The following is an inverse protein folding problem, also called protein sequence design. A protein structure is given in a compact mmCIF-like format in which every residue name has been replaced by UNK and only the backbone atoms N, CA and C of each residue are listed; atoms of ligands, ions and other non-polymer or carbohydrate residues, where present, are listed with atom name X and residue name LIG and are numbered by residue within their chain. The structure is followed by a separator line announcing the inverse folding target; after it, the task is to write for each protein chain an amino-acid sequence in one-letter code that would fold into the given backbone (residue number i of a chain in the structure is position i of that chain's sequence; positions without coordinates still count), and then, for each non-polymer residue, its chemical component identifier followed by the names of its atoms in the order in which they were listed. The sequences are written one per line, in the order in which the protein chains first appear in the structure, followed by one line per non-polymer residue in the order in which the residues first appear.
data_IF_969687272194
#
_entry.id   IF_969687272194
#
_cell.length_a   1.000
_cell.length_b   1.000
_cell.length_c   1.000
_cell.angle_alpha   90.00
_cell.angle_beta   90.00
_cell.angle_gamma   90.00
#
_symmetry.space_group_name_H-M   'P 1'
#
loop_
_entity.id
_entity.type
_entity.pdbx_description
1 polymer ?
#
# COMPACT_ATOMS: atom_id res chain seq x y z
N UNK A 1 -36.99 -31.29 -49.19
CA UNK A 1 -35.65 -29.96 -49.51
C UNK A 1 -35.83 -28.97 -48.05
N UNK A 2 -35.13 -28.61 -47.77
CA UNK A 2 -34.07 -27.44 -46.60
C UNK A 2 -34.46 -28.09 -45.24
N UNK A 3 -33.19 -28.69 -45.26
CA UNK A 3 -31.41 -27.98 -44.59
C UNK A 3 -31.67 -27.50 -42.66
N UNK A 4 -31.27 -29.17 -42.42
CA UNK A 4 -30.50 -28.80 -40.58
C UNK A 4 -29.82 -27.58 -41.05
N UNK A 5 -29.63 -26.66 -39.58
CA UNK A 5 -29.16 -25.67 -39.78
C UNK A 5 -27.78 -26.41 -38.59
N UNK A 6 -26.75 -26.06 -38.66
CA UNK A 6 -25.62 -26.76 -38.04
C UNK A 6 -25.30 -26.03 -37.36
N UNK A 7 -25.08 -26.19 -35.89
CA UNK A 7 -24.38 -25.13 -34.85
C UNK A 7 -23.18 -24.89 -34.84
N UNK A 8 -22.76 -23.75 -35.11
CA UNK A 8 -21.37 -22.62 -34.82
C UNK A 8 -21.37 -22.99 -33.77
N UNK A 9 -20.17 -23.51 -33.28
CA UNK A 9 -19.02 -23.83 -32.19
C UNK A 9 -18.75 -22.52 -32.08
N UNK A 10 -18.91 -21.70 -30.70
CA UNK A 10 -18.04 -20.55 -30.43
C UNK A 10 -16.84 -20.57 -29.93
N UNK A 11 -15.76 -19.98 -30.23
CA UNK A 11 -14.55 -20.55 -29.92
C UNK A 11 -14.13 -19.52 -28.49
N UNK A 12 -13.37 -20.33 -27.48
CA UNK A 12 -12.86 -19.89 -26.34
C UNK A 12 -11.96 -19.05 -26.37
N UNK A 13 -12.10 -17.88 -25.67
CA UNK A 13 -11.40 -16.77 -25.73
C UNK A 13 -9.49 -17.35 -25.07
N UNK A 14 -8.45 -17.14 -25.81
CA UNK A 14 -7.02 -17.17 -25.17
C UNK A 14 -6.84 -16.08 -23.99
N UNK A 15 -6.16 -16.68 -22.91
CA UNK A 15 -5.66 -16.10 -21.68
C UNK A 15 -4.71 -14.82 -22.51
N UNK A 16 -5.07 -13.79 -22.24
CA UNK A 16 -3.74 -12.87 -22.21
C UNK A 16 -2.65 -12.70 -21.45
N UNK A 17 -1.62 -12.55 -21.84
CA UNK A 17 0.03 -12.70 -21.11
C UNK A 17 -0.09 -11.03 -20.89
N UNK A 18 -0.16 -10.90 -19.56
CA UNK A 18 0.36 -9.97 -19.07
C UNK A 18 1.59 -10.04 -18.31
N UNK A 19 2.84 -9.61 -19.24
CA UNK A 19 4.33 -8.99 -19.11
C UNK A 19 4.27 -8.47 -17.70
N UNK A 20 5.00 -9.00 -16.87
CA UNK A 20 5.37 -8.38 -15.56
C UNK A 20 6.74 -8.04 -15.95
N UNK A 21 6.57 -6.70 -15.96
CA UNK A 21 8.03 -5.29 -16.02
C UNK A 21 8.41 -5.67 -14.38
N UNK A 22 8.81 -6.22 -14.05
CA UNK A 22 9.63 -6.46 -12.77
C UNK A 22 10.35 -5.22 -12.66
N UNK A 23 10.13 -4.22 -11.91
CA UNK A 23 10.66 -2.95 -11.71
C UNK A 23 11.44 -3.41 -10.53
N UNK A 24 12.71 -4.14 -10.58
CA UNK A 24 13.85 -4.08 -9.33
C UNK A 24 14.09 -2.81 -8.92
N UNK A 25 13.30 -2.10 -8.16
CA UNK A 25 13.91 -1.15 -7.29
C UNK A 25 15.26 -1.50 -5.95
N UNK A 26 16.26 -1.09 -6.79
CA UNK A 26 17.12 -1.71 -6.18
C UNK A 26 17.50 -0.46 -4.94
N UNK A 27 17.48 -0.96 -3.73
CA UNK A 27 17.46 -0.63 -2.42
C UNK A 27 18.89 -0.47 -1.74
N UNK A 28 19.40 0.60 -2.53
CA UNK A 28 20.74 1.16 -2.41
C UNK A 28 20.37 1.55 -0.73
N UNK A 29 21.56 0.65 0.07
CA UNK A 29 21.81 0.69 1.09
C UNK A 29 23.37 1.56 1.66
N UNK A 30 22.75 2.96 0.82
CA UNK A 30 24.41 3.69 0.75
C UNK A 30 24.60 3.91 2.14
N UNK A 31 25.37 2.99 2.77
CA UNK A 31 26.67 3.44 4.18
C UNK A 31 27.27 5.05 3.35
N UNK A 32 26.99 6.32 3.94
CA UNK A 32 27.48 7.12 3.28
C UNK A 32 28.43 7.37 5.04
N UNK A 33 29.08 7.15 5.27
CA UNK A 33 30.36 7.08 6.49
C UNK A 33 31.45 8.55 5.67
N UNK A 34 30.99 9.49 5.79
CA UNK A 34 32.20 10.60 5.76
C UNK A 34 32.70 10.64 7.39
N UNK A 35 33.85 10.20 7.12
CA UNK A 35 34.85 10.26 8.26
C UNK A 35 36.31 10.91 7.68
N UNK A 36 36.19 12.65 8.09
CA UNK A 36 37.56 13.41 7.39
C UNK A 36 38.40 12.67 8.62
N UNK A 37 39.77 12.31 8.40
CA UNK A 37 41.00 12.31 8.99
C UNK A 37 42.26 12.59 7.90
N UNK A 38 42.64 13.78 8.01
CA UNK A 38 44.20 13.63 7.28
C UNK A 38 45.34 13.16 7.95
N UNK A 39 46.23 12.86 7.21
CA UNK A 39 47.72 12.65 7.76
C UNK A 39 48.37 11.01 8.53
N UNK A 40 48.96 10.70 7.85
CA UNK A 40 50.51 10.59 7.96
C UNK A 40 51.09 9.77 6.68
N UNK A 41 52.19 9.56 6.16
CA UNK A 41 53.02 9.14 5.16
C UNK A 41 53.77 8.03 5.90
N UNK A 42 53.85 6.58 5.65
CA UNK A 42 55.23 6.35 4.46
C UNK A 42 55.09 4.98 4.13
N UNK A 43 56.34 4.65 3.31
CA UNK A 43 55.95 3.26 2.59
C UNK A 43 56.29 1.60 3.32
N UNK A 44 55.70 0.58 3.00
CA UNK A 44 56.50 -0.53 3.46
C UNK A 44 55.33 -1.50 3.57
N UNK A 45 55.79 -2.38 2.13
CA UNK A 45 55.00 -3.50 1.82
C UNK A 45 53.98 -4.29 0.39
N UNK A 46 55.20 -4.79 -0.48
CA UNK A 46 55.09 -5.98 -0.75
C UNK A 46 54.15 -6.12 -1.94
N UNK A 47 54.33 -5.53 -3.38
CA UNK A 47 53.91 -6.00 -4.69
C UNK A 47 53.88 -7.57 -4.73
N UNK A 48 53.12 -7.66 -4.30
CA UNK A 48 53.02 -9.34 -5.18
C UNK A 48 51.68 -9.08 -6.10
N UNK A 49 51.87 -8.97 -7.35
CA UNK A 49 50.71 -9.10 -8.59
C UNK A 49 50.72 -10.61 -9.02
N UNK A 50 49.31 -10.96 -8.54
CA UNK A 50 48.75 -11.93 -9.15
C UNK A 50 48.22 -11.44 -10.25
N UNK A 51 48.36 -10.84 -11.44
CA UNK A 51 47.35 -11.03 -12.71
C UNK A 51 47.46 -13.07 -13.61
N UNK A 52 45.86 -13.04 -12.82
CA UNK A 52 45.29 -13.86 -13.18
C UNK A 52 45.23 -14.06 -14.80
N UNK A 53 46.59 -13.49 -15.58
CA UNK A 53 45.98 -13.05 -16.99
C UNK A 53 44.92 -14.35 -17.29
N UNK A 54 44.11 -14.90 -17.91
CA UNK A 54 43.51 -15.54 -18.86
C UNK A 54 44.34 -16.12 -19.90
N UNK A 55 45.05 -16.99 -19.59
CA UNK A 55 46.21 -17.75 -20.51
C UNK A 55 45.29 -18.52 -21.60
N UNK A 56 44.83 -17.58 -22.74
CA UNK A 56 44.44 -18.46 -24.12
C UNK A 56 45.19 -19.26 -24.32
N UNK A 57 45.12 -20.26 -24.24
CA UNK A 57 45.64 -21.69 -24.94
C UNK A 57 45.41 -21.44 -26.01
N UNK A 58 45.55 -20.90 -27.35
CA UNK A 58 45.85 -21.03 -28.65
C UNK A 58 46.07 -22.52 -29.15
N UNK A 59 44.64 -23.22 -29.59
CA UNK A 59 44.62 -23.91 -29.84
C UNK A 59 45.60 -24.55 -31.27
N UNK A 60 46.68 -26.03 -31.32
CA UNK A 60 47.10 -26.33 -32.67
C UNK A 60 46.41 -25.98 -33.77
N UNK A 61 47.04 -25.10 -34.75
CA UNK A 61 46.64 -25.57 -36.31
C UNK A 61 46.95 -26.77 -36.57
N UNK A 62 45.83 -27.75 -37.06
CA UNK A 62 46.16 -29.30 -37.68
C UNK A 62 46.26 -28.90 -39.17
N UNK A 63 47.65 -29.30 -39.67
CA UNK A 63 48.05 -29.65 -40.94
C UNK A 63 47.65 -31.65 -40.99
N UNK A 64 47.09 -31.37 -42.07
CA UNK A 64 46.26 -32.77 -42.49
C UNK A 64 48.19 -33.27 -43.24
N UNK A 65 48.42 -34.40 -43.11
CA UNK A 65 48.83 -35.40 -43.81
C UNK A 65 48.79 -37.07 -43.05
N UNK A 66 48.27 -37.66 -44.44
CA UNK A 66 47.57 -38.85 -44.19
C UNK A 66 48.31 -40.31 -43.92
N UNK A 67 48.04 -41.09 -43.56
CA UNK A 67 48.68 -42.97 -43.33
C UNK A 67 47.51 -43.65 -42.77
N UNK A 68 47.05 -44.48 -43.71
CA UNK A 68 46.53 -45.82 -43.12
C UNK A 68 46.75 -46.84 -41.97
N UNK A 69 46.09 -47.15 -41.63
CA UNK A 69 45.80 -48.58 -41.55
C UNK A 69 45.62 -49.00 -40.00
N UNK A 70 44.72 -49.92 -38.98
CA UNK A 70 44.70 -50.95 -38.20
C UNK A 70 44.51 -50.54 -36.84
N UNK A 71 42.99 -50.34 -36.28
CA UNK A 71 42.59 -50.55 -34.40
C UNK A 71 41.07 -50.66 -34.76
N UNK A 72 40.42 -50.93 -34.77
CA UNK A 72 39.09 -51.01 -34.52
C UNK A 72 38.52 -51.83 -33.71
N UNK A 73 38.70 -50.86 -32.48
CA UNK A 73 38.07 -51.36 -30.99
C UNK A 73 38.49 -50.62 -29.81
N UNK A 74 40.04 -50.08 -29.62
CA UNK A 74 40.61 -49.04 -28.86
C UNK A 74 40.04 -48.03 -28.76
N UNK A 75 39.75 -47.19 -29.71
CA UNK A 75 39.57 -45.54 -30.21
C UNK A 75 37.90 -45.05 -29.49
N UNK A 76 36.99 -46.40 -29.45
CA UNK A 76 36.11 -45.81 -29.26
C UNK A 76 35.91 -45.23 -27.82
N UNK A 77 36.51 -46.18 -26.87
CA UNK A 77 36.73 -46.20 -25.45
C UNK A 77 37.37 -44.68 -24.91
N UNK A 78 38.48 -44.48 -25.31
CA UNK A 78 38.87 -42.78 -25.43
C UNK A 78 38.58 -41.91 -25.81
N UNK A 79 37.39 -41.73 -26.95
CA UNK A 79 37.05 -40.90 -27.34
C UNK A 79 35.45 -40.33 -26.35
N UNK A 80 35.06 -41.74 -26.12
CA UNK A 80 33.62 -41.66 -24.78
C UNK A 80 34.49 -40.76 -23.72
N UNK A 81 35.78 -41.57 -22.87
CA UNK A 81 36.31 -40.84 -22.33
C UNK A 81 36.55 -39.14 -22.25
N UNK A 82 36.93 -39.14 -23.69
CA UNK A 82 37.33 -37.49 -23.92
C UNK A 82 36.01 -36.40 -23.83
N UNK A 83 35.30 -37.22 -24.60
CA UNK A 83 33.74 -36.56 -24.87
C UNK A 83 33.25 -36.06 -23.27
N UNK A 84 33.01 -37.37 -22.31
CA UNK A 84 32.85 -37.15 -20.82
C UNK A 84 33.44 -36.01 -20.33
N UNK A 85 34.92 -36.18 -20.59
CA UNK A 85 35.76 -35.11 -19.87
C UNK A 85 35.38 -33.26 -20.75
N UNK A 86 34.89 -33.02 -21.56
CA UNK A 86 34.45 -32.33 -22.60
C UNK A 86 33.04 -32.10 -22.08
N UNK A 87 32.27 -32.67 -22.10
CA UNK A 87 30.84 -32.66 -20.88
C UNK A 87 31.12 -32.10 -19.81
N UNK A 88 32.18 -32.77 -19.01
CA UNK A 88 32.22 -32.18 -17.66
C UNK A 88 32.63 -31.26 -17.50
N UNK A 89 33.47 -30.51 -18.77
CA UNK A 89 34.20 -29.02 -18.46
C UNK A 89 33.23 -28.03 -18.95
N UNK A 90 32.41 -28.32 -19.80
CA UNK A 90 30.93 -27.24 -20.21
C UNK A 90 30.28 -27.24 -19.46
N UNK A 91 29.94 -28.06 -18.11
CA UNK A 91 29.20 -28.28 -17.27
C UNK A 91 30.16 -27.06 -16.02
N UNK A 92 31.22 -26.74 -16.18
CA UNK A 92 31.77 -26.06 -14.90
C UNK A 92 32.05 -24.82 -15.45
N UNK A 93 31.34 -24.46 -16.57
CA UNK A 93 31.82 -22.79 -17.36
C UNK A 93 30.42 -22.39 -17.58
N UNK A 94 29.27 -22.96 -16.82
CA UNK A 94 28.54 -22.82 -16.95
C UNK A 94 27.73 -21.59 -16.28
N UNK A 95 27.52 -20.19 -16.54
CA UNK A 95 27.00 -19.33 -15.68
C UNK A 95 26.12 -19.81 -15.12
N UNK A 96 26.21 -19.18 -13.34
CA UNK A 96 25.63 -19.06 -12.03
C UNK A 96 23.96 -19.63 -12.17
N UNK A 97 22.63 -20.46 -12.55
CA UNK A 97 21.85 -20.82 -11.98
C UNK A 97 20.86 -20.01 -11.38
N UNK A 98 20.03 -19.44 -11.74
CA UNK A 98 19.24 -18.22 -11.12
C UNK A 98 19.20 -18.90 -9.40
N UNK A 99 18.86 -19.89 -8.99
CA UNK A 99 18.10 -20.93 -7.70
C UNK A 99 20.27 -20.57 -7.19
N UNK A 100 21.19 -20.99 -7.70
CA UNK A 100 22.62 -21.18 -7.08
C UNK A 100 22.59 -19.62 -6.69
N UNK A 101 22.58 -18.30 -7.49
CA UNK A 101 22.44 -17.11 -7.28
C UNK A 101 21.72 -16.83 -5.93
N UNK A 102 20.36 -17.38 -5.97
CA UNK A 102 19.26 -17.19 -4.65
C UNK A 102 20.38 -17.75 -3.42
N UNK A 103 20.77 -18.77 -3.63
CA UNK A 103 21.14 -19.37 -2.40
C UNK A 103 22.40 -18.62 -1.86
N UNK A 104 23.11 -18.26 -2.78
CA UNK A 104 24.55 -17.67 -2.36
C UNK A 104 23.71 -16.17 -1.69
N UNK A 105 22.66 -15.25 -2.59
CA UNK A 105 22.13 -14.12 -2.10
C UNK A 105 21.44 -14.49 -0.46
N UNK A 106 21.07 -15.64 -0.30
CA UNK A 106 19.81 -15.83 1.06
C UNK A 106 21.36 -16.35 2.02
N UNK A 107 22.24 -16.74 1.69
CA UNK A 107 23.28 -17.54 2.91
C UNK A 107 24.12 -16.25 3.35
N UNK A 108 23.85 -14.89 2.59
CA UNK A 108 25.16 -13.76 2.74
C UNK A 108 23.78 -12.72 3.56
N UNK A 109 22.29 -12.79 2.63
CA UNK A 109 21.47 -12.21 3.52
C UNK A 109 20.82 -12.72 5.16
N UNK A 110 21.48 -13.85 5.54
CA UNK A 110 20.84 -14.95 6.32
C UNK A 110 21.07 -14.32 7.27
N UNK A 111 22.69 -13.35 8.12
CA UNK A 111 22.21 -13.10 9.43
C UNK A 111 21.38 -11.33 9.57
N UNK A 112 21.69 -10.85 8.57
CA UNK A 112 20.83 -9.46 8.61
C UNK A 112 19.39 -9.61 8.40
N UNK A 113 18.71 -10.89 7.73
CA UNK A 113 17.70 -10.82 7.82
C UNK A 113 16.99 -11.57 8.80
N UNK A 114 17.41 -12.41 9.54
CA UNK A 114 17.38 -12.99 10.80
C UNK A 114 17.04 -12.33 11.59
N UNK A 115 18.07 -11.44 12.69
CA UNK A 115 17.77 -10.35 13.30
C UNK A 115 16.86 -9.17 12.88
N UNK A 116 16.94 -8.70 11.99
CA UNK A 116 15.93 -7.67 11.29
C UNK A 116 14.64 -8.62 11.31
N UNK A 117 14.43 -9.70 11.24
CA UNK A 117 13.11 -10.04 10.95
C UNK A 117 12.54 -10.41 12.65
N UNK A 118 13.64 -10.92 13.74
CA UNK A 118 13.90 -10.69 15.06
C UNK A 118 12.45 -9.28 15.38
N UNK A 119 13.39 -8.36 15.31
CA UNK A 119 12.91 -7.07 15.87
C UNK A 119 11.57 -6.55 14.92
N UNK A 120 11.14 -6.60 13.69
CA UNK A 120 10.23 -6.81 13.24
C UNK A 120 8.88 -7.82 13.77
N UNK A 121 9.20 -8.79 14.27
CA UNK A 121 7.78 -9.68 14.86
C UNK A 121 7.77 -9.27 16.42
N UNK A 122 8.77 -8.36 16.79
CA UNK A 122 8.82 -7.96 18.61
C UNK A 122 8.13 -6.31 18.24
N UNK A 123 8.77 -5.86 17.48
CA UNK A 123 7.90 -4.80 16.95
C UNK A 123 6.10 -4.59 16.47
N UNK A 124 6.56 -5.85 16.09
CA UNK A 124 4.64 -5.98 15.42
C UNK A 124 3.90 -6.58 16.86
N UNK A 125 4.19 -7.19 17.23
CA UNK A 125 3.66 -7.80 18.82
C UNK A 125 3.72 -6.46 19.69
N UNK A 126 4.35 -5.81 19.85
CA UNK A 126 4.08 -4.62 20.97
C UNK A 126 3.17 -3.54 20.07
N UNK A 127 3.22 -3.26 18.91
CA UNK A 127 2.37 -2.35 18.22
C UNK A 127 0.73 -2.74 18.14
N UNK A 128 0.75 -3.56 17.89
CA UNK A 128 -0.42 -4.68 17.42
C UNK A 128 -2.02 -4.12 18.13
N UNK A 129 -2.78 -3.94 17.22
CA UNK A 129 -4.21 -3.57 17.82
C UNK A 129 -4.50 -4.78 18.47
N UNK A 130 -4.91 -4.61 19.81
CA UNK A 130 -5.62 -6.12 20.60
C UNK A 130 -6.92 -6.59 20.63
N UNK A 131 -7.39 -7.66 19.95
CA UNK A 131 -8.41 -7.78 19.71
C UNK A 131 -9.68 -7.52 20.29
N UNK A 132 -9.59 -7.01 21.76
CA UNK A 132 -10.83 -6.39 22.12
C UNK A 132 -11.19 -5.28 21.93
N UNK A 133 -10.29 -4.50 21.34
CA UNK A 133 -10.28 -2.62 20.78
C UNK A 133 -11.11 -3.27 19.53
N UNK A 134 -10.46 -4.36 18.59
CA UNK A 134 -11.57 -4.44 17.56
C UNK A 134 -12.69 -4.79 17.53
N UNK A 135 -13.17 -5.66 18.73
CA UNK A 135 -14.63 -6.16 18.72
C UNK A 135 -15.37 -4.96 19.63
N UNK A 136 -14.74 -4.09 20.26
CA UNK A 136 -15.44 -2.91 20.77
C UNK A 136 -15.61 -1.63 19.76
N UNK A 137 -14.71 -1.97 18.39
CA UNK A 137 -14.49 -0.83 17.23
C UNK A 137 -15.61 -1.45 16.78
N UNK A 138 -16.37 -2.99 16.34
CA UNK A 138 -17.31 -3.30 16.24
C UNK A 138 -18.79 -3.24 16.69
N UNK A 139 -18.82 -3.01 18.03
CA UNK A 139 -19.88 -3.20 19.04
C UNK A 139 -20.33 -1.47 18.55
N UNK A 140 -19.28 -0.98 18.69
CA UNK A 140 -19.87 0.42 18.53
C UNK A 140 -20.15 1.06 17.45
N UNK A 141 -19.40 1.07 15.98
CA UNK A 141 -19.79 0.97 14.58
C UNK A 141 -21.21 0.24 14.54
N UNK A 142 -21.63 -0.58 15.10
CA UNK A 142 -22.89 -1.21 15.14
C UNK A 142 -24.06 -0.10 15.54
N UNK A 143 -23.74 0.00 17.16
CA UNK A 143 -24.74 0.98 17.90
C UNK A 143 -24.63 2.64 16.97
N UNK A 144 -23.69 3.04 16.54
CA UNK A 144 -23.28 4.22 15.11
C UNK A 144 -24.35 3.97 14.12
N UNK A 145 -24.28 3.13 13.54
CA UNK A 145 -25.61 2.56 12.61
C UNK A 145 -26.51 2.75 13.01
N UNK A 146 -27.04 1.85 13.95
CA UNK A 146 -28.55 2.25 14.51
C UNK A 146 -28.86 3.19 14.78
N UNK A 147 -28.11 4.23 15.35
CA UNK A 147 -28.13 5.87 15.63
C UNK A 147 -28.49 6.23 14.29
N UNK A 148 -27.48 6.27 13.61
CA UNK A 148 -27.76 6.81 11.96
C UNK A 148 -29.19 6.53 11.49
N UNK A 149 -30.23 5.38 11.83
CA UNK A 149 -31.09 5.29 11.03
C UNK A 149 -32.48 5.93 12.27
N UNK A 150 -31.76 6.53 13.38
CA UNK A 150 -32.55 7.05 14.58
C UNK A 150 -32.99 8.81 13.81
N UNK A 151 -31.63 9.39 13.34
CA UNK A 151 -31.50 10.56 12.95
C UNK A 151 -32.64 10.93 11.78
N UNK A 152 -33.65 11.84 11.76
CA UNK A 152 -34.95 12.33 10.58
C UNK A 152 -34.00 12.78 9.81
N UNK A 153 -34.74 13.53 8.55
CA UNK A 153 -34.31 14.49 8.09
C UNK A 153 -34.40 15.74 8.61
N UNK A 154 -33.71 16.86 8.19
CA UNK A 154 -33.88 18.61 9.03
C UNK A 154 -35.25 18.86 8.81
N UNK A 155 -35.66 18.97 9.49
CA UNK A 155 -37.19 19.86 9.66
C UNK A 155 -37.07 20.87 9.00
N UNK A 156 -36.30 21.87 8.55
CA UNK A 156 -36.16 22.44 7.32
C UNK A 156 -35.66 22.87 6.76
N UNK A 157 -35.51 24.19 5.45
CA UNK A 157 -34.39 24.63 4.87
C UNK A 157 -33.89 25.63 5.73
N UNK A 158 -32.26 25.31 6.04
CA UNK A 158 -31.42 26.76 7.23
C UNK A 158 -31.07 27.09 5.98
N UNK A 159 -30.62 28.96 6.54
CA UNK A 159 -29.48 29.05 5.58
C UNK A 159 -28.06 29.67 5.83
N UNK A 160 -27.54 29.17 5.28
CA UNK A 160 -25.69 29.05 5.16
C UNK A 160 -25.16 29.76 6.32
N UNK A 161 -26.10 30.86 6.36
CA UNK A 161 -25.60 31.33 7.34
C UNK A 161 -25.87 31.82 8.99
N UNK A 162 -26.67 30.58 8.90
CA UNK A 162 -27.11 30.01 10.51
C UNK A 162 -26.73 29.38 11.30
N UNK A 163 -25.58 29.25 11.55
CA UNK A 163 -24.83 28.90 12.01
C UNK A 163 -25.14 28.33 13.40
N UNK A 164 -25.93 28.58 14.33
CA UNK A 164 -26.68 28.14 15.91
C UNK A 164 -26.48 26.67 15.95
N UNK A 165 -26.57 25.92 16.56
CA UNK A 165 -26.40 24.45 16.52
C UNK A 165 -26.20 24.32 18.50
N UNK A 166 -27.12 23.69 18.83
CA UNK A 166 -27.18 23.27 20.82
C UNK A 166 -25.92 22.46 21.01
N UNK A 167 -25.19 23.18 21.73
CA UNK A 167 -24.14 22.10 22.69
C UNK A 167 -23.10 21.94 21.35
N UNK A 168 -22.82 22.50 19.92
CA UNK A 168 -21.56 22.16 19.04
C UNK A 168 -21.67 23.55 18.49
N UNK A 169 -20.05 24.08 18.01
CA UNK A 169 -19.38 25.18 17.91
C UNK A 169 -19.22 25.01 16.19
N UNK A 170 -19.75 25.43 15.06
CA UNK A 170 -19.60 25.64 14.38
C UNK A 170 -18.27 26.00 13.60
N UNK A 171 -17.61 24.81 12.37
CA UNK A 171 -16.35 24.97 12.82
C UNK A 171 -15.39 25.80 11.39
N UNK A 172 -16.49 26.28 10.92
CA UNK A 172 -15.66 27.63 9.56
C UNK A 172 -15.96 29.00 10.22
N UNK A 173 -15.08 29.89 9.60
CA UNK A 173 -15.42 31.25 9.69
C UNK A 173 -16.20 31.84 8.66
N UNK A 174 -17.57 32.65 9.77
CA UNK A 174 -18.54 33.43 8.65
C UNK A 174 -17.48 34.65 8.30
N UNK A 175 -17.78 34.92 6.73
CA UNK A 175 -17.02 35.82 6.55
C UNK A 175 -18.30 37.38 6.47
N UNK A 176 -18.03 38.75 6.65
CA UNK A 176 -18.65 39.97 6.99
C UNK A 176 -19.68 39.69 5.75
N UNK A 177 -19.27 39.38 4.82
CA UNK A 177 -20.64 39.73 3.66
C UNK A 177 -20.69 38.79 3.33
N UNK A 178 -21.84 38.42 3.95
CA UNK A 178 -22.71 37.42 3.91
C UNK A 178 -23.89 37.18 3.02
N UNK A 179 -24.06 38.18 1.48
CA UNK A 179 -25.40 38.11 0.98
C UNK A 179 -25.45 37.08 0.04
N UNK A 180 -24.06 36.13 -0.15
CA UNK A 180 -24.29 35.20 -1.32
C UNK A 180 -24.81 33.84 -0.02
N UNK A 181 -24.40 33.77 1.29
CA UNK A 181 -24.83 32.60 1.44
C UNK A 181 -26.43 32.63 2.55
N UNK A 182 -26.48 34.24 2.58
CA UNK A 182 -27.96 34.00 3.07
C UNK A 182 -29.16 33.60 1.76
N UNK A 183 -28.89 34.02 0.87
CA UNK A 183 -29.91 33.16 -0.35
C UNK A 183 -29.57 31.98 -0.89
N UNK A 184 -28.60 31.43 0.03
CA UNK A 184 -28.92 29.65 -0.50
C UNK A 184 -29.20 28.63 1.38
N UNK A 185 -29.74 28.34 0.70
CA UNK A 185 -30.50 27.24 1.98
C UNK A 185 -29.61 25.89 1.43
N UNK A 186 -29.60 25.13 2.86
CA UNK A 186 -28.85 23.35 3.36
C UNK A 186 -30.16 22.60 4.09
N UNK A 187 -30.51 21.51 3.58
CA UNK A 187 -31.75 20.62 4.13
C UNK A 187 -31.01 19.73 4.65
N UNK A 188 -30.09 19.35 6.00
CA UNK A 188 -30.06 18.01 6.08
C UNK A 188 -30.97 16.85 5.61
N UNK A 189 -30.24 15.84 4.71
CA UNK A 189 -30.83 14.86 4.55
C UNK A 189 -30.39 13.35 5.20
N UNK A 190 -31.15 12.64 6.24
CA UNK A 190 -30.74 11.12 6.80
C UNK A 190 -29.89 10.52 6.11
N UNK A 191 -28.60 10.24 6.74
CA UNK A 191 -27.58 9.08 5.46
C UNK A 191 -27.89 7.83 6.33
N UNK A 192 -27.53 6.52 5.30
CA UNK A 192 -28.28 4.84 6.07
C UNK A 192 -26.68 4.08 5.96
N UNK A 193 -25.98 4.69 5.34
CA UNK A 193 -24.58 3.83 4.90
C UNK A 193 -23.79 4.74 5.20
N UNK A 194 -22.70 3.72 6.61
CA UNK A 194 -21.36 4.45 7.01
C UNK A 194 -20.47 3.62 6.17
N UNK A 195 -19.32 3.65 5.59
CA UNK A 195 -18.21 3.07 5.27
C UNK A 195 -17.12 3.35 6.19
N UNK A 196 -16.26 2.60 6.82
CA UNK A 196 -15.36 2.08 7.65
C UNK A 196 -14.29 2.39 6.52
N UNK A 197 -13.34 3.26 6.55
CA UNK A 197 -11.93 3.36 5.69
C UNK A 197 -10.85 3.47 6.28
N UNK A 198 -9.48 3.50 5.39
CA UNK A 198 -8.67 3.85 6.44
C UNK A 198 -7.65 2.41 6.87
N UNK A 199 -6.93 2.80 7.89
CA UNK A 199 -6.01 1.76 8.33
C UNK A 199 -6.64 0.50 9.11
N UNK A 200 -7.72 0.84 9.64
CA UNK A 200 -8.19 0.22 10.34
C UNK A 200 -9.03 -0.81 9.72
N UNK A 201 -9.80 -0.57 8.47
CA UNK A 201 -10.32 -1.55 7.53
C UNK A 201 -9.68 -2.43 7.14
N UNK A 202 -8.41 -2.54 7.20
CA UNK A 202 -7.28 -3.02 6.03
C UNK A 202 -6.53 -3.96 7.15
N UNK A 203 -6.56 -3.72 8.62
CA UNK A 203 -5.93 -4.33 9.64
C UNK A 203 -4.73 -3.65 9.64
N UNK A 204 -4.30 -3.16 9.34
CA UNK A 204 -2.78 -2.54 9.65
C UNK A 204 -2.72 -0.91 10.34
N UNK A 205 -3.69 -0.92 11.05
CA UNK A 205 -3.64 -0.13 12.24
C UNK A 205 -2.70 -0.39 13.50
N UNK A 206 -2.15 0.68 14.18
CA UNK A 206 -1.28 0.62 14.80
C UNK A 206 -1.01 1.52 16.10
N UNK A 207 -0.23 1.18 17.76
CA UNK A 207 -0.45 1.82 18.44
C UNK A 207 -1.52 2.70 18.82
N UNK A 208 -1.25 3.62 19.72
CA UNK A 208 -2.39 4.73 20.44
C UNK A 208 -2.47 5.75 20.55
N UNK A 209 -2.92 6.53 20.32
CA UNK A 209 -5.19 6.21 19.76
C UNK A 209 -4.75 5.36 18.66
N UNK A 210 -5.94 4.60 18.93
CA UNK A 210 -6.74 3.85 17.43
C UNK A 210 -7.59 5.02 16.93
N UNK A 211 -7.68 5.37 15.55
CA UNK A 211 -8.25 6.34 14.83
C UNK A 211 -9.02 5.16 14.03
N UNK A 212 -10.49 5.70 13.83
CA UNK A 212 -11.10 4.62 12.82
C UNK A 212 -11.92 6.05 11.77
N UNK A 213 -11.56 5.62 10.70
CA UNK A 213 -12.49 6.46 9.74
C UNK A 213 -13.26 6.22 9.30
N UNK A 214 -14.44 7.00 9.71
CA UNK A 214 -15.39 6.75 8.82
C UNK A 214 -15.75 7.76 7.84
N UNK A 215 -16.65 7.20 6.57
CA UNK A 215 -16.68 7.65 5.79
C UNK A 215 -18.78 7.84 5.37
N UNK A 216 -19.01 9.37 5.45
CA UNK A 216 -20.58 9.25 5.06
C UNK A 216 -20.80 10.14 3.89
N UNK A 217 -21.55 9.64 2.93
CA UNK A 217 -21.52 10.02 1.77
C UNK A 217 -23.18 10.94 1.85
N UNK A 218 -23.02 12.30 1.31
CA UNK A 218 -23.78 12.81 1.65
C UNK A 218 -24.83 13.39 0.43
N UNK A 219 -25.95 12.96 0.31
CA UNK A 219 -26.87 13.32 -0.73
C UNK A 219 -26.72 13.96 -1.90
N UNK A 220 -26.24 13.68 -3.16
CA UNK A 220 -26.53 14.61 -4.01
C UNK A 220 -27.69 15.88 -4.49
N UNK A 221 -28.95 15.23 -3.42
CA UNK A 221 -30.04 16.43 -3.11
C UNK A 221 -29.59 17.17 -2.37
N UNK A 222 -29.13 17.23 -1.19
CA UNK A 222 -28.19 18.25 -0.42
C UNK A 222 -27.79 19.49 -1.23
N UNK A 223 -26.98 18.99 -2.98
CA UNK A 223 -26.44 19.87 -3.24
C UNK A 223 -27.21 20.54 -4.44
N UNK A 224 -26.43 21.69 -4.96
CA UNK A 224 -27.05 22.28 -6.11
C UNK A 224 -25.63 22.48 -7.43
N UNK A 225 -25.97 22.62 -8.54
CA UNK A 225 -24.56 22.20 -9.27
C UNK A 225 -23.80 23.96 -9.18
N UNK A 226 -24.38 24.78 -8.60
CA UNK A 226 -23.24 25.76 -8.31
C UNK A 226 -22.86 26.30 -7.48
N UNK A 227 -22.90 24.90 -6.25
CA UNK A 227 -22.32 24.92 -4.63
C UNK A 227 -21.21 24.85 -5.08
N UNK A 228 -20.33 24.18 -5.85
CA UNK A 228 -18.46 24.99 -5.88
C UNK A 228 -18.31 26.04 -5.92
N UNK A 229 -19.11 27.13 -5.92
CA UNK A 229 -18.63 28.68 -6.01
C UNK A 229 -18.92 29.38 -4.53
N UNK A 230 -18.03 30.14 -4.24
CA UNK A 230 -18.08 31.04 -2.93
C UNK A 230 -18.34 30.37 -1.90
N UNK A 231 -17.76 29.44 -1.91
CA UNK A 231 -17.93 28.06 -0.21
C UNK A 231 -18.46 27.41 -0.23
N UNK A 232 -20.08 27.57 -0.72
CA UNK A 232 -21.06 27.13 -0.48
C UNK A 232 -20.94 25.69 -0.29
N UNK A 233 -20.31 25.10 -0.90
CA UNK A 233 -19.99 22.99 -0.97
C UNK A 233 -19.79 22.91 1.10
N UNK A 234 -18.49 24.14 1.21
CA UNK A 234 -17.69 23.88 1.90
C UNK A 234 -18.79 23.78 3.58
N UNK A 235 -20.01 25.36 3.23
CA UNK A 235 -20.66 25.50 4.69
C UNK A 235 -21.86 24.47 4.36
N UNK A 236 -22.22 23.98 3.26
CA UNK A 236 -23.19 22.78 3.17
C UNK A 236 -22.88 21.25 4.10
N UNK A 237 -21.26 21.07 3.73
CA UNK A 237 -20.79 20.10 4.15
C UNK A 237 -20.21 20.18 6.16
N UNK A 238 -20.39 21.39 6.01
CA UNK A 238 -20.02 21.92 7.92
C UNK A 238 -21.33 21.90 8.38
N UNK A 239 -22.50 22.20 7.72
CA UNK A 239 -23.74 22.31 8.34
C UNK A 239 -24.04 20.90 8.38
N UNK A 240 -23.98 19.64 7.79
CA UNK A 240 -24.19 18.57 7.72
C UNK A 240 -23.98 17.62 8.83
N UNK A 241 -22.32 17.76 9.24
CA UNK A 241 -21.36 17.68 10.36
C UNK A 241 -22.08 18.17 11.42
N UNK A 242 -22.33 19.74 11.08
CA UNK A 242 -22.94 19.94 12.55
C UNK A 242 -24.29 19.69 12.94
N UNK A 243 -25.20 19.31 12.16
CA UNK A 243 -26.77 18.65 12.59
C UNK A 243 -26.37 17.16 13.01
N UNK A 244 -25.19 16.77 12.61
CA UNK A 244 -25.07 15.17 13.04
C UNK A 244 -24.76 14.97 14.17
N UNK A 245 -23.52 16.33 14.96
CA UNK A 245 -23.34 16.23 15.93
C UNK A 245 -24.28 16.90 17.02
N UNK A 246 -24.53 17.63 16.16
CA UNK A 246 -26.02 18.09 17.89
C UNK A 246 -27.22 16.88 17.79
N UNK A 247 -27.64 16.20 16.79
CA UNK A 247 -28.09 14.83 17.59
C UNK A 247 -27.26 14.19 18.02
N UNK A 248 -26.34 14.14 17.39
CA UNK A 248 -25.40 13.04 18.54
C UNK A 248 -24.66 13.12 20.26
N UNK A 249 -24.69 14.65 20.29
CA UNK A 249 -25.27 14.92 21.59
C UNK A 249 -26.24 14.96 22.21
N UNK A 250 -27.34 15.33 21.52
CA UNK A 250 -28.79 15.66 22.28
C UNK A 250 -29.22 13.87 23.05
N UNK A 251 -28.69 12.72 21.76
CA UNK A 251 -29.05 11.54 22.05
C UNK A 251 -28.80 11.16 23.27
N UNK A 252 -29.87 10.41 24.35
CA UNK A 252 -29.67 9.89 25.73
C UNK A 252 -30.01 8.57 25.28
N UNK A 253 -30.25 7.74 24.13
CA UNK A 253 -30.34 6.71 23.73
C UNK A 253 -29.15 5.51 23.87
N UNK A 254 -28.02 6.28 23.07
CA UNK A 254 -26.61 5.39 22.50
C UNK A 254 -25.51 5.96 22.89
N UNK A 255 -24.32 5.66 24.50
CA UNK A 255 -23.93 6.25 25.17
C UNK A 255 -22.79 6.18 23.67
N UNK A 256 -22.63 6.40 22.87
CA UNK A 256 -22.05 6.50 21.78
C UNK A 256 -21.02 7.76 21.50
N UNK A 257 -20.88 8.69 22.44
CA UNK A 257 -19.60 9.96 22.78
C UNK A 257 -19.96 10.54 23.92
N UNK A 258 -18.49 10.75 24.45
CA UNK A 258 -17.96 11.33 25.51
C UNK A 258 -17.69 12.52 25.18
N UNK A 259 -17.09 12.83 24.12
CA UNK A 259 -16.62 13.83 23.85
C UNK A 259 -17.13 13.47 22.04
N UNK A 260 -17.48 15.22 21.54
CA UNK A 260 -17.77 15.49 20.44
C UNK A 260 -17.25 16.59 20.02
N UNK A 261 -15.75 16.94 18.47
CA UNK A 261 -15.66 18.25 18.25
C UNK A 261 -15.62 17.80 16.99
N UNK A 262 -14.66 19.15 16.38
CA UNK A 262 -14.18 19.34 14.67
C UNK A 262 -12.69 18.96 14.84
N UNK A 263 -12.09 18.67 13.90
CA UNK A 263 -10.17 19.04 13.42
C UNK A 263 -10.64 19.16 12.10
N UNK A 264 -9.49 19.82 11.40
CA UNK A 264 -9.08 19.75 9.94
C UNK A 264 -8.57 18.59 9.49
N UNK A 265 -9.34 17.94 8.46
CA UNK A 265 -8.54 17.24 7.91
C UNK A 265 -7.21 17.21 7.04
N UNK A 266 -6.93 16.25 7.61
CA UNK A 266 -5.01 16.40 7.09
C UNK A 266 -4.40 18.08 7.28
N UNK A 267 -4.95 18.80 8.15
CA UNK A 267 -4.16 20.43 8.18
C UNK A 267 -5.33 21.28 7.33
N UNK A 268 -6.62 21.07 6.62
CA UNK A 268 -7.00 21.75 5.77
C UNK A 268 -8.57 21.79 6.32
N UNK A 269 -8.19 23.58 6.63
CA UNK A 269 -8.84 24.22 7.82
C UNK A 269 -10.62 24.36 7.26
N UNK A 270 -10.48 24.46 5.81
CA UNK A 270 -11.70 24.43 5.00
C UNK A 270 -12.46 22.81 4.87
N UNK A 271 -12.09 21.68 5.45
CA UNK A 271 -12.55 21.07 5.59
C UNK A 271 -12.75 19.89 6.83
N UNK A 272 -12.97 20.64 7.81
CA UNK A 272 -13.50 20.01 8.97
C UNK A 272 -13.94 18.82 8.95
N UNK A 273 -13.62 17.65 9.80
CA UNK A 273 -13.83 16.50 10.39
C UNK A 273 -14.66 16.78 11.49
N UNK A 274 -15.86 15.46 11.60
CA UNK A 274 -16.18 15.06 13.08
C UNK A 274 -15.52 14.61 13.99
N UNK A 275 -14.78 14.84 14.57
CA UNK A 275 -13.89 13.82 16.06
C UNK A 275 -15.26 13.46 17.11
N UNK A 276 -15.12 12.24 17.10
CA UNK A 276 -15.81 11.66 17.95
C UNK A 276 -14.94 10.87 18.81
N UNK A 277 -15.18 11.02 20.32
CA UNK A 277 -14.44 10.13 21.56
C UNK A 277 -15.64 9.03 21.88
N UNK A 278 -15.64 8.01 22.03
CA UNK A 278 -16.41 6.76 22.34
C UNK A 278 -16.49 7.10 23.94
N UNK A 279 -17.62 7.48 24.80
CA UNK A 279 -17.56 7.21 26.35
C UNK A 279 -17.08 6.26 26.73
N UNK A 280 -16.47 5.99 27.58
CA UNK A 280 -15.60 4.96 27.76
C UNK A 280 -16.48 3.88 28.79
N UNK A 281 -16.29 2.51 28.49
CA UNK A 281 -16.74 1.58 28.84
C UNK A 281 -15.39 1.14 30.04
#
# INVERSE_FOLDING_TARGET
MKKFQQKKQKAKPKPVQVEEDLNDSMIDNGTDEESNDENDASPAGSDSGHESGGRFVRAPASSKESAQATKRKALDRDQAEHQQKIKAMKQLYKPPTVEEINRLKETENFYHSNLFRLQVEQMLVEVRVKAKVASFVERWLGDFRKFLRTVKDGEGERGLDDVGYEGVRFPLEVPENVEVLQKVKFQFLQQRIVHQIGANKLGTDYGKPVVVDLLLEIPERCFHKEDYLNMRYHFKRAHFLCHLAERLVGQTKYELAGQVGFVALKGDSLKPVLEVTPSEE
#
